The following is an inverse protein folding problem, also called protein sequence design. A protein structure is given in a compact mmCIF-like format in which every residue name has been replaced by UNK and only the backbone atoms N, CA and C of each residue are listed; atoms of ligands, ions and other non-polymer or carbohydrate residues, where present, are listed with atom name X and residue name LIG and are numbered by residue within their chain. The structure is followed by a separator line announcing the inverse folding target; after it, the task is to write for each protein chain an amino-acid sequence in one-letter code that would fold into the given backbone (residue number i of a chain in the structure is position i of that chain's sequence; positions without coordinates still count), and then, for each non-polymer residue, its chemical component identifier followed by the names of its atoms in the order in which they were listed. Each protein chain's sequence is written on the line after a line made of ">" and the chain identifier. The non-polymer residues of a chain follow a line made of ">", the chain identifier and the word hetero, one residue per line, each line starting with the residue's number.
data_IF_331482643636
#
_entry.id   IF_331482643636
#
_cell.length_a   1.000
_cell.length_b   1.000
_cell.length_c   1.000
_cell.angle_alpha   90.00
_cell.angle_beta   90.00
_cell.angle_gamma   90.00
#
_symmetry.space_group_name_H-M   'P 1'
#
loop_
_entity.id
_entity.type
_entity.pdbx_description
1 polymer ?
#
# COMPACT_ATOMS: atom_id res chain seq x y z
N UNK A 1 -25.25 8.88 -10.86
CA UNK A 1 -25.87 7.61 -10.99
C UNK A 1 -25.55 6.61 -11.98
N UNK A 2 -26.07 6.84 -13.47
CA UNK A 2 -25.59 5.54 -14.61
C UNK A 2 -24.36 5.40 -14.75
N UNK A 3 -23.29 6.16 -14.21
CA UNK A 3 -21.85 5.89 -13.95
C UNK A 3 -21.86 4.72 -13.97
N UNK A 4 -22.25 4.45 -12.83
CA UNK A 4 -21.78 3.72 -11.28
C UNK A 4 -21.97 1.72 -12.21
N UNK A 5 -23.44 1.87 -13.05
CA UNK A 5 -23.88 0.50 -12.85
C UNK A 5 -23.24 0.65 -14.32
N UNK A 6 -22.79 1.42 -15.03
CA UNK A 6 -21.98 0.86 -16.36
C UNK A 6 -20.99 0.68 -16.47
N UNK A 7 -19.80 1.57 -15.57
CA UNK A 7 -18.77 1.20 -15.18
C UNK A 7 -18.98 -0.25 -14.57
N UNK A 8 -19.71 -0.61 -13.53
CA UNK A 8 -19.75 -2.07 -13.35
C UNK A 8 -19.72 -3.10 -14.07
N UNK A 9 -20.83 -2.69 -14.85
CA UNK A 9 -21.19 -3.65 -16.13
C UNK A 9 -19.63 -3.84 -17.07
N UNK A 10 -19.01 -2.60 -17.28
CA UNK A 10 -18.52 -2.80 -18.27
C UNK A 10 -16.67 -3.50 -17.90
N UNK A 11 -16.76 -3.68 -15.78
CA UNK A 11 -15.58 -3.99 -15.54
C UNK A 11 -16.11 -5.71 -14.81
N UNK A 12 -17.66 -6.40 -15.31
CA UNK A 12 -17.81 -7.36 -15.32
C UNK A 12 -17.44 -8.32 -16.37
N UNK A 13 -17.78 -7.74 -17.94
CA UNK A 13 -17.43 -8.04 -19.11
C UNK A 13 -16.06 -8.27 -19.58
N UNK A 14 -15.24 -7.44 -18.68
CA UNK A 14 -13.46 -7.84 -19.18
C UNK A 14 -13.36 -7.80 -20.73
N UNK A 15 -13.98 -6.70 -21.54
CA UNK A 15 -13.82 -6.84 -22.83
C UNK A 15 -12.41 -7.04 -23.60
N UNK A 16 -11.94 -5.51 -23.00
CA UNK A 16 -10.57 -4.97 -23.17
C UNK A 16 -9.98 -4.55 -22.60
N UNK A 17 -8.48 -3.86 -22.76
CA UNK A 17 -7.76 -3.08 -21.49
C UNK A 17 -8.79 -1.53 -21.27
N UNK A 18 -8.82 -0.77 -22.57
CA UNK A 18 -9.41 0.14 -22.53
C UNK A 18 -10.56 0.80 -22.09
N UNK A 19 -11.95 -0.37 -22.32
CA UNK A 19 -13.14 -0.39 -21.42
C UNK A 19 -13.29 -0.58 -19.99
N UNK A 20 -11.79 -1.68 -19.15
CA UNK A 20 -11.87 -1.84 -18.16
C UNK A 20 -11.12 -0.87 -17.52
N UNK A 21 -10.20 -0.10 -17.82
CA UNK A 21 -9.33 1.20 -17.38
C UNK A 21 -10.41 2.23 -17.38
N UNK A 22 -11.11 2.54 -18.48
CA UNK A 22 -12.08 3.56 -18.03
C UNK A 22 -13.10 3.49 -16.99
N UNK A 23 -13.52 1.76 -17.31
CA UNK A 23 -14.33 1.68 -16.08
C UNK A 23 -13.67 1.69 -14.71
N UNK A 24 -12.54 1.37 -14.22
CA UNK A 24 -11.77 1.53 -12.92
C UNK A 24 -11.54 2.93 -12.72
N UNK A 25 -10.95 3.72 -13.30
CA UNK A 25 -10.97 5.06 -13.27
C UNK A 25 -12.29 6.02 -12.99
N UNK A 26 -13.43 5.26 -13.82
CA UNK A 26 -15.00 6.43 -13.18
C UNK A 26 -14.91 5.71 -12.00
N UNK A 27 -14.94 4.64 -11.95
CA UNK A 27 -15.06 3.72 -10.20
C UNK A 27 -15.19 4.39 -9.05
N UNK A 28 -13.04 4.70 -9.09
CA UNK A 28 -12.57 5.28 -8.27
C UNK A 28 -12.81 7.04 -8.19
N UNK A 29 -12.87 7.61 -9.41
CA UNK A 29 -13.70 8.96 -9.45
C UNK A 29 -14.80 8.87 -8.62
N UNK A 30 -15.85 8.36 -9.10
CA UNK A 30 -17.09 8.38 -8.32
C UNK A 30 -17.09 8.17 -7.31
N UNK A 31 -15.95 7.46 -6.56
CA UNK A 31 -15.78 7.21 -5.13
C UNK A 31 -15.52 8.52 -4.69
N UNK A 32 -14.61 8.88 -4.97
CA UNK A 32 -13.17 10.19 -4.65
C UNK A 32 -14.88 11.92 -4.85
N UNK A 33 -15.52 11.63 -5.72
CA UNK A 33 -16.01 13.27 -6.08
C UNK A 33 -17.54 12.62 -5.70
N UNK A 34 -18.12 12.01 -6.13
CA UNK A 34 -19.66 11.98 -5.62
C UNK A 34 -20.25 10.46 -5.00
N UNK A 35 -19.50 10.30 -4.29
CA UNK A 35 -20.08 9.45 -3.17
C UNK A 35 -21.23 9.23 -2.41
N UNK A 36 -22.30 10.66 -2.26
CA UNK A 36 -23.12 11.18 -1.71
C UNK A 36 -24.24 10.81 -2.65
N UNK A 37 -23.79 10.50 -3.46
CA UNK A 37 -24.84 9.65 -4.82
C UNK A 37 -25.44 8.36 -4.51
N UNK A 38 -24.59 7.81 -3.60
CA UNK A 38 -24.40 6.16 -3.34
C UNK A 38 -25.83 6.04 -2.05
N UNK A 39 -26.45 5.41 -1.37
CA UNK A 39 -27.44 5.05 -0.50
C UNK A 39 -26.12 4.11 0.60
N UNK A 40 -26.29 4.50 1.67
CA UNK A 40 -25.49 3.83 2.76
C UNK A 40 -25.63 2.29 2.35
N UNK A 41 -27.11 1.90 2.29
CA UNK A 41 -27.16 -0.19 1.47
C UNK A 41 -26.31 -0.05 0.70
N UNK A 42 -26.38 0.77 -0.41
CA UNK A 42 -25.20 0.18 -1.10
C UNK A 42 -23.61 0.00 -0.88
N UNK A 43 -23.38 0.93 -0.19
CA UNK A 43 -21.95 0.38 0.08
C UNK A 43 -21.11 -0.33 0.64
N UNK A 44 -21.55 -1.79 0.65
CA UNK A 44 -21.41 -2.65 1.31
C UNK A 44 -21.31 -3.74 -0.20
N UNK A 45 -22.08 -3.34 -0.93
CA UNK A 45 -22.27 -3.78 -2.50
C UNK A 45 -21.43 -3.62 -3.24
N UNK A 46 -21.33 -2.43 -3.30
CA UNK A 46 -19.83 -1.79 -4.26
C UNK A 46 -18.60 -2.21 -3.49
N UNK A 47 -18.18 -2.65 -2.03
CA UNK A 47 -17.41 -3.16 -1.58
C UNK A 47 -17.05 -4.79 -1.70
N UNK A 48 -18.10 -4.94 -2.23
CA UNK A 48 -17.96 -6.40 -2.62
C UNK A 48 -17.80 -7.04 -4.18
N UNK A 49 -18.38 -5.77 -4.69
CA UNK A 49 -17.94 -5.94 -5.98
C UNK A 49 -16.29 -5.49 -6.49
N UNK A 50 -15.78 -4.36 -5.76
CA UNK A 50 -14.50 -4.16 -5.78
C UNK A 50 -13.50 -5.55 -5.50
N UNK A 51 -13.82 -6.05 -4.57
CA UNK A 51 -12.75 -6.93 -3.67
C UNK A 51 -13.07 -8.33 -4.90
N UNK A 52 -14.24 -8.76 -5.16
CA UNK A 52 -14.48 -9.78 -6.59
C UNK A 52 -13.40 -9.19 -7.80
N UNK A 53 -13.79 -7.67 -8.40
CA UNK A 53 -12.96 -7.19 -9.30
C UNK A 53 -11.16 -7.48 -9.03
N UNK A 54 -10.95 -7.21 -7.93
CA UNK A 54 -9.81 -7.41 -7.45
C UNK A 54 -9.20 -8.84 -7.15
N UNK A 55 -10.10 -9.98 -6.88
CA UNK A 55 -9.50 -11.33 -6.75
C UNK A 55 -9.49 -11.84 -8.31
N UNK A 56 -9.85 -11.56 -9.31
CA UNK A 56 -9.90 -12.15 -10.27
C UNK A 56 -8.44 -11.30 -11.23
N UNK A 57 -7.69 -10.65 -10.50
CA UNK A 57 -6.57 -9.79 -10.78
C UNK A 57 -5.53 -11.64 -11.44
N UNK A 58 -4.88 -11.08 -12.41
CA UNK A 58 -3.92 -12.02 -12.76
C UNK A 58 -2.42 -11.58 -13.33
N UNK A 59 -1.26 -11.98 -13.48
CA UNK A 59 -0.01 -11.66 -13.77
C UNK A 59 -0.11 -10.48 -15.44
N UNK A 60 -1.01 -11.03 -16.05
CA UNK A 60 -1.98 -10.42 -17.64
C UNK A 60 -2.37 -9.33 -17.36
N UNK A 61 -3.09 -9.03 -16.40
CA UNK A 61 -3.92 -7.67 -15.93
C UNK A 61 -2.64 -6.69 -15.73
N UNK A 62 -3.39 -5.70 -17.05
CA UNK A 62 -2.76 -4.63 -16.67
C UNK A 62 -2.19 -3.75 -15.56
N UNK A 63 -1.30 -3.21 -14.64
CA UNK A 63 -0.85 -2.75 -14.34
C UNK A 63 -1.71 -1.05 -13.99
N UNK A 64 -1.65 -0.51 -14.61
CA UNK A 64 -2.76 0.61 -14.69
C UNK A 64 -4.29 0.31 -14.24
N UNK A 65 -4.75 -0.74 -14.82
CA UNK A 65 -5.87 -1.19 -14.62
C UNK A 65 -6.13 -1.62 -12.41
N UNK A 66 -5.56 -2.09 -12.29
CA UNK A 66 -4.86 -3.21 -10.97
C UNK A 66 -5.16 -1.67 -10.13
N UNK A 67 -3.74 -1.22 -10.00
CA UNK A 67 -4.03 0.49 -9.61
C UNK A 67 -5.10 1.57 -9.47
N UNK A 68 -5.86 1.14 -10.04
CA UNK A 68 -7.34 2.07 -10.54
C UNK A 68 -8.15 1.60 -9.21
N UNK A 69 -8.24 0.07 -9.62
CA UNK A 69 -9.17 -1.06 -8.64
C UNK A 69 -8.85 -0.61 -7.42
N UNK A 70 -7.12 -0.78 -6.75
CA UNK A 70 -6.87 -0.75 -5.45
C UNK A 70 -6.78 0.44 -5.04
N UNK A 71 -6.39 1.79 -5.65
CA UNK A 71 -7.27 3.28 -5.20
C UNK A 71 -8.44 3.19 -5.13
N UNK A 72 -9.35 2.82 -5.95
CA UNK A 72 -10.83 2.84 -5.24
C UNK A 72 -11.43 1.92 -3.91
N UNK A 73 -10.79 0.60 -4.20
CA UNK A 73 -11.02 0.21 -2.37
C UNK A 73 -9.97 1.03 -1.71
N UNK A 74 -9.37 1.04 -1.72
CA UNK A 74 -8.88 2.08 -1.09
C UNK A 74 -9.17 3.29 -0.15
N UNK A 75 -10.19 4.10 -1.39
CA UNK A 75 -10.78 5.39 -1.14
C UNK A 75 -12.00 5.12 -0.35
N UNK A 76 -12.64 3.95 -0.45
CA UNK A 76 -13.97 2.98 -0.06
C UNK A 76 -13.23 3.13 1.25
N UNK A 77 -12.45 2.05 1.82
CA UNK A 77 -12.28 1.96 2.74
C UNK A 77 -12.04 2.82 3.66
N UNK A 78 -11.62 4.30 3.53
CA UNK A 78 -11.27 6.00 4.12
C UNK A 78 -12.07 6.26 4.19
N UNK A 79 -12.81 6.36 3.45
CA UNK A 79 -14.73 6.94 3.14
C UNK A 79 -15.31 6.23 4.08
N UNK A 80 -15.58 4.96 4.00
CA UNK A 80 -16.71 4.42 4.91
C UNK A 80 -16.44 4.11 6.36
N UNK A 81 -16.98 4.71 6.84
CA UNK A 81 -16.92 4.97 8.80
C UNK A 81 -17.19 3.82 8.86
N UNK A 82 -18.41 2.81 8.36
CA UNK A 82 -19.29 1.74 8.74
C UNK A 82 -18.50 0.56 8.30
N UNK A 83 -17.34 0.32 7.51
CA UNK A 83 -16.50 -0.35 7.53
C UNK A 83 -15.38 -0.87 8.39
N UNK A 84 -15.55 -1.67 9.55
CA UNK A 84 -14.41 -1.79 10.60
C UNK A 84 -13.42 -2.94 10.01
N UNK A 85 -12.11 -2.26 10.94
CA UNK A 85 -11.01 -2.75 9.98
C UNK A 85 -10.67 -3.36 8.77
N UNK A 86 -10.91 -1.96 8.07
CA UNK A 86 -10.79 -2.63 6.46
C UNK A 86 -9.12 -3.54 5.43
N UNK A 87 -8.21 -2.73 6.66
CA UNK A 87 -6.80 -3.58 6.51
C UNK A 87 -6.68 -4.98 6.60
N UNK A 88 -7.33 -5.56 7.76
CA UNK A 88 -7.24 -6.70 8.04
C UNK A 88 -8.66 -7.88 7.08
N UNK A 89 -9.29 -6.84 7.71
CA UNK A 89 -10.19 -7.74 6.29
C UNK A 89 -9.88 -8.20 4.36
N UNK A 90 -8.93 -6.90 4.30
CA UNK A 90 -8.30 -6.99 3.12
C UNK A 90 -7.41 -8.21 2.92
N UNK A 91 -6.18 -8.28 4.15
CA UNK A 91 -5.75 -9.37 4.43
C UNK A 91 -5.93 -11.00 4.64
N UNK A 92 -7.09 -11.00 5.28
CA UNK A 92 -7.73 -11.95 5.41
C UNK A 92 -8.33 -12.94 4.34
N UNK A 93 -8.90 -11.38 3.37
CA UNK A 93 -9.20 -12.00 1.89
C UNK A 93 -8.61 -12.45 0.80
N UNK A 94 -6.99 -11.52 0.69
CA UNK A 94 -6.51 -11.92 -0.70
C UNK A 94 -4.76 -12.67 0.00
N UNK A 95 -5.03 -12.95 1.36
CA UNK A 95 -3.53 -13.03 1.49
C UNK A 95 -3.69 -15.11 1.24
N UNK A 96 -4.73 -15.61 1.04
CA UNK A 96 -4.87 -16.84 0.98
C UNK A 96 -4.70 -17.47 -0.50
N UNK A 97 -4.56 -16.89 -1.23
CA UNK A 97 -3.91 -16.82 -2.41
C UNK A 97 -2.83 -16.20 -2.94
N UNK A 98 -1.56 -17.04 -3.58
CA UNK A 98 -0.28 -16.19 -3.86
C UNK A 98 -0.47 -15.08 -5.51
N UNK A 99 -1.80 -15.46 -6.15
CA UNK A 99 -2.08 -14.44 -7.19
C UNK A 99 -2.82 -13.06 -6.47
N UNK A 100 -3.14 -12.84 -5.42
CA UNK A 100 -4.19 -11.54 -4.50
C UNK A 100 -2.91 -11.61 -4.20
N UNK A 101 -1.33 -11.22 -3.67
CA UNK A 101 -0.14 -10.78 -2.77
C UNK A 101 0.23 -9.80 -3.72
N UNK A 102 0.01 -9.87 -4.90
CA UNK A 102 0.33 -8.65 -5.86
C UNK A 102 -0.63 -7.45 -5.79
N UNK A 103 -2.29 -7.99 -5.96
CA UNK A 103 -3.03 -6.69 -5.67
C UNK A 103 -2.99 -5.84 -3.71
N UNK A 104 -2.41 -7.35 -2.98
CA UNK A 104 -2.84 -6.74 -1.56
C UNK A 104 -2.01 -6.09 -1.18
N UNK A 105 -0.51 -6.26 -1.83
CA UNK A 105 0.64 -5.21 -1.22
C UNK A 105 0.18 -4.06 -2.18
N UNK A 106 -0.30 -3.96 -3.08
CA UNK A 106 -0.36 -2.14 -3.75
C UNK A 106 -1.47 -1.63 -2.86
N UNK A 107 -2.92 -2.10 -2.74
CA UNK A 107 -3.80 -1.93 -1.69
C UNK A 107 -3.04 -1.50 -0.45
N UNK A 108 -2.50 -2.52 0.45
CA UNK A 108 -1.77 -1.73 1.77
C UNK A 108 -0.63 -0.75 1.58
N UNK A 109 -0.17 -0.54 0.17
CA UNK A 109 0.78 0.88 -0.01
C UNK A 109 0.14 1.75 -0.14
N UNK A 110 -1.54 1.67 -0.93
CA UNK A 110 -2.41 2.80 -1.12
C UNK A 110 -2.64 3.13 0.00
N UNK A 111 -3.59 2.66 0.95
CA UNK A 111 -4.47 3.38 2.04
C UNK A 111 -3.60 4.16 2.89
N UNK A 112 -2.39 4.34 3.33
CA UNK A 112 -1.95 5.24 3.69
C UNK A 112 -1.34 6.25 2.77
N UNK A 113 -1.33 6.50 1.65
CA UNK A 113 -1.02 7.29 0.98
C UNK A 113 -2.45 8.13 0.14
N UNK A 114 -3.42 7.48 0.36
CA UNK A 114 -4.69 8.47 0.21
C UNK A 114 -5.08 9.09 1.38
N UNK A 115 -4.92 8.87 2.89
CA UNK A 115 -4.95 9.60 4.15
C UNK A 115 -5.03 10.75 4.10
N UNK A 116 -4.15 11.23 3.33
CA UNK A 116 -3.74 12.81 2.93
C UNK A 116 -3.92 13.15 1.74
N UNK A 117 -4.22 12.44 0.95
CA UNK A 117 -4.83 13.13 -0.53
C UNK A 117 -5.57 14.31 -0.23
N UNK A 118 -5.26 14.76 -1.06
CA UNK A 118 -5.92 15.90 -1.72
C UNK A 118 -7.26 16.03 -2.36
N UNK A 119 -7.72 14.65 -3.04
CA UNK A 119 -8.70 14.56 -4.23
C UNK A 119 -9.77 13.70 -2.84
N UNK A 120 -9.23 13.31 -1.73
CA UNK A 120 -10.26 12.18 -1.19
C UNK A 120 -10.41 13.50 0.49
N UNK A 121 -11.32 13.73 0.12
CA UNK A 121 -11.80 15.23 1.45
C UNK A 121 -12.39 14.38 2.72
N UNK A 122 -11.35 13.95 3.66
CA UNK A 122 -11.37 13.32 4.67
C UNK A 122 -11.22 14.50 6.02
N UNK A 123 -12.34 14.73 6.84
CA UNK A 123 -12.07 15.19 8.25
C UNK A 123 -11.10 15.48 8.89
N UNK A 124 -10.65 16.08 9.17
CA UNK A 124 -9.36 15.60 10.61
C UNK A 124 -9.72 14.44 11.27
N UNK A 125 -10.95 14.36 11.61
CA UNK A 125 -10.86 13.48 13.29
C UNK A 125 -11.22 12.41 12.75
N UNK A 126 -11.53 11.98 11.41
CA UNK A 126 -11.84 10.63 10.67
C UNK A 126 -10.31 10.49 10.37
N UNK A 127 -9.39 11.25 9.68
CA UNK A 127 -8.14 11.17 9.23
C UNK A 127 -7.76 10.70 10.94
N UNK A 128 -7.33 10.81 11.70
CA UNK A 128 -6.89 10.68 12.99
C UNK A 128 -7.79 9.53 13.67
N UNK A 129 -8.95 9.10 13.83
CA UNK A 129 -9.48 7.50 13.53
C UNK A 129 -8.69 6.50 12.79
N UNK A 130 -8.29 7.09 11.31
CA UNK A 130 -8.05 5.91 10.57
C UNK A 130 -5.97 6.02 11.01
N UNK A 131 -5.53 7.11 11.32
CA UNK A 131 -4.50 6.66 11.87
C UNK A 131 -3.63 5.92 12.55
N UNK A 132 -4.89 5.98 14.10
CA UNK A 132 -4.92 5.10 15.12
C UNK A 132 -5.18 4.01 14.89
N UNK A 133 -6.06 3.54 13.59
CA UNK A 133 -6.75 2.08 13.54
C UNK A 133 -5.29 1.16 12.94
N UNK A 134 -4.77 2.00 11.51
CA UNK A 134 -3.50 1.77 11.04
C UNK A 134 -2.29 1.73 11.95
N UNK A 135 -1.78 2.30 12.97
CA UNK A 135 -1.20 2.23 13.99
C UNK A 135 -1.35 0.41 14.56
N UNK A 136 -2.60 0.50 15.17
CA UNK A 136 -3.40 -0.61 15.64
C UNK A 136 -2.93 -1.96 14.63
N UNK A 137 -3.44 -2.40 13.47
CA UNK A 137 -2.82 -3.11 12.49
C UNK A 137 -1.82 -3.34 12.31
N UNK A 138 -1.03 -2.03 12.25
CA UNK A 138 0.62 -1.85 11.82
C UNK A 138 1.37 -3.40 11.77
N UNK A 139 1.58 -3.90 13.31
CA UNK A 139 2.32 -5.43 13.30
C UNK A 139 1.79 -6.06 12.80
N UNK A 140 0.45 -6.34 12.21
CA UNK A 140 -0.16 -7.58 10.82
C UNK A 140 0.42 -7.48 9.80
N UNK A 141 0.28 -5.96 9.51
CA UNK A 141 1.12 -5.60 8.04
C UNK A 141 2.22 -6.16 8.09
N UNK A 142 3.09 -5.56 8.98
CA UNK A 142 4.91 -6.02 9.04
C UNK A 142 4.72 -7.72 8.86
N UNK A 143 3.90 -8.23 9.61
CA UNK A 143 4.46 -9.81 9.61
C UNK A 143 3.77 -10.10 8.38
N UNK A 144 2.53 -9.61 7.94
CA UNK A 144 2.42 -10.34 6.10
C UNK A 144 3.26 -9.99 5.22
N UNK A 145 4.07 -8.57 5.56
CA UNK A 145 5.20 -8.29 4.33
C UNK A 145 6.56 -8.79 4.86
N UNK A 146 6.81 -9.22 5.79
CA UNK A 146 7.74 -10.81 5.78
C UNK A 146 7.34 -11.78 5.52
N UNK A 147 6.14 -12.97 5.56
CA UNK A 147 5.83 -13.28 4.94
C UNK A 147 6.27 -13.62 3.36
N UNK A 148 5.62 -12.00 2.76
CA UNK A 148 6.06 -12.18 0.99
C UNK A 148 7.18 -11.94 0.68
N UNK A 149 8.16 -11.41 1.37
CA UNK A 149 9.66 -11.84 1.58
C UNK A 149 10.51 -13.28 1.34
N UNK A 150 9.37 -13.76 2.67
CA UNK A 150 9.84 -15.47 2.78
C UNK A 150 9.39 -16.16 1.56
N UNK A 151 7.85 -15.90 0.70
CA UNK A 151 7.75 -17.21 0.05
C UNK A 151 8.14 -16.46 -1.33
N UNK A 152 8.18 -15.03 -1.89
CA UNK A 152 8.54 -14.50 -2.89
C UNK A 152 10.01 -13.30 -3.02
N UNK A 153 10.47 -13.69 -1.73
CA UNK A 153 11.78 -12.51 -1.85
C UNK A 153 13.21 -13.09 -2.59
N UNK A 154 13.11 -13.66 -3.63
CA UNK A 154 14.00 -14.03 -5.14
C UNK A 154 13.38 -13.10 -5.81
N UNK A 155 12.00 -12.36 -6.23
CA UNK A 155 11.19 -11.87 -7.01
C UNK A 155 11.34 -10.46 -6.77
N UNK A 156 12.43 -9.93 -7.68
CA UNK A 156 12.70 -8.08 -7.63
C UNK A 156 11.61 -7.51 -7.61
N UNK A 157 10.31 -7.75 -7.81
CA UNK A 157 8.69 -7.36 -8.22
C UNK A 157 7.95 -7.47 -6.63
N UNK A 158 8.49 -8.09 -6.55
CA UNK A 158 7.88 -8.49 -4.54
C UNK A 158 8.61 -7.94 -3.60
N UNK A 159 10.00 -7.63 -4.16
CA UNK A 159 10.86 -7.07 -2.79
C UNK A 159 10.18 -5.84 -2.87
N UNK A 160 10.74 -5.05 -4.13
CA UNK A 160 10.06 -3.55 -4.55
C UNK A 160 8.46 -3.18 -4.16
N UNK A 161 7.88 -3.97 -3.97
CA UNK A 161 6.49 -3.65 -3.58
C UNK A 161 6.62 -4.17 -2.03
N UNK A 162 7.24 -4.54 -1.24
CA UNK A 162 7.36 -4.84 0.01
C UNK A 162 8.16 -3.82 0.16
N UNK A 163 8.71 -2.71 -0.17
CA UNK A 163 9.94 -1.84 0.54
C UNK A 163 8.78 -0.99 0.51
N UNK A 164 8.23 -0.26 -1.27
CA UNK A 164 7.47 0.71 -1.25
C UNK A 164 6.12 0.22 0.18
N UNK A 165 5.49 -0.73 0.08
CA UNK A 165 4.48 -0.82 0.97
C UNK A 165 5.36 -0.61 2.83
N UNK A 166 6.28 -0.72 3.01
CA UNK A 166 6.66 -0.60 4.38
C UNK A 166 7.43 0.82 4.30
N UNK A 167 7.61 1.76 3.09
CA UNK A 167 7.74 3.16 3.02
C UNK A 167 6.73 4.00 2.93
N UNK A 168 5.48 3.22 2.52
CA UNK A 168 4.48 4.37 2.76
C UNK A 168 3.53 4.16 4.50
N UNK A 169 3.62 2.92 4.83
CA UNK A 169 3.08 2.76 6.63
C UNK A 169 4.42 3.79 7.53
N UNK A 170 5.32 3.60 6.90
CA UNK A 170 6.36 4.81 8.21
C UNK A 170 6.14 5.97 8.21
N UNK A 171 6.17 6.43 6.39
CA UNK A 171 6.08 7.94 6.15
C UNK A 171 4.94 8.40 6.93
N UNK A 172 3.79 7.82 7.67
CA UNK A 172 2.50 8.08 8.47
C UNK A 172 2.94 8.19 9.48
N UNK A 173 4.06 7.27 9.97
CA UNK A 173 4.12 7.14 11.43
C UNK A 173 2.70 5.99 12.06
N UNK A 174 2.90 5.08 11.12
CA UNK A 174 1.95 3.98 11.59
C UNK A 174 2.94 2.81 11.89
N UNK A 175 4.01 2.78 11.82
CA UNK A 175 4.80 1.91 11.88
C UNK A 175 6.02 2.89 13.07
N UNK A 176 6.20 2.15 14.23
CA UNK A 176 7.17 2.87 15.16
C UNK A 176 8.64 2.68 14.95
N UNK A 177 9.49 3.38 14.84
CA UNK A 177 10.99 3.22 14.95
C UNK A 177 11.70 1.95 16.49
N UNK A 178 10.67 2.08 17.12
CA UNK A 178 10.89 0.44 18.03
C UNK A 178 10.53 -0.37 17.27
N UNK A 179 9.86 -0.62 16.51
CA UNK A 179 9.57 -2.02 15.98
C UNK A 179 10.33 -2.50 14.77
N UNK A 180 10.98 -1.82 14.34
CA UNK A 180 12.02 -1.86 12.99
C UNK A 180 13.30 -1.71 13.15
N UNK A 181 13.84 -2.27 14.72
CA UNK A 181 15.46 -2.04 14.66
C UNK A 181 16.00 -3.73 14.37
N UNK A 182 15.39 -4.81 15.04
CA UNK A 182 15.94 -5.64 14.12
C UNK A 182 14.90 -5.95 12.92
N UNK A 183 14.57 -5.56 12.13
CA UNK A 183 13.42 -5.47 10.64
C UNK A 183 14.19 -6.42 9.40
N UNK A 184 14.19 -7.14 9.14
CA UNK A 184 14.34 -8.18 7.95
C UNK A 184 14.68 -7.13 6.56
N UNK A 185 13.22 -6.09 6.85
CA UNK A 185 13.02 -5.27 5.29
C UNK A 185 14.39 -4.60 5.37
N UNK A 186 14.53 -3.47 6.84
CA UNK A 186 15.85 -2.45 6.97
C UNK A 186 17.14 -3.31 6.32
N UNK A 187 17.29 -5.06 6.94
CA UNK A 187 18.53 -5.41 6.56
C UNK A 187 18.91 -5.78 5.19
N UNK A 188 17.27 -5.93 3.93
CA UNK A 188 17.10 -5.85 2.62
C UNK A 188 17.62 -4.87 1.80
N UNK A 189 17.28 -3.36 2.66
CA UNK A 189 17.59 -2.41 1.19
C UNK A 189 18.67 -1.64 1.38
N UNK A 190 19.61 -1.82 2.74
CA UNK A 190 20.63 -1.51 2.74
C UNK A 190 21.63 -2.55 1.73
N UNK A 191 21.31 -3.95 1.82
CA UNK A 191 21.89 -4.83 1.06
C UNK A 191 21.57 -4.32 -0.28
N UNK A 192 20.69 -4.30 -0.85
CA UNK A 192 20.40 -3.58 -1.85
C UNK A 192 21.05 -2.37 -2.69
N UNK A 193 21.34 -1.27 -1.62
CA UNK A 193 21.86 -0.16 -1.82
C UNK A 193 23.24 -0.40 -1.42
N UNK A 194 23.72 -1.14 -1.36
CA UNK A 194 25.51 -1.49 -1.00
C UNK A 194 25.63 -3.07 -2.57
N UNK A 195 24.84 -3.40 -3.16
CA UNK A 195 24.84 -4.34 -4.45
C UNK A 195 25.13 -3.34 -5.91
N UNK A 196 26.25 -3.19 -6.36
CA UNK A 196 26.24 -2.54 -7.78
C UNK A 196 25.40 -3.03 -8.82
N UNK A 197 24.90 -4.21 -8.67
CA UNK A 197 24.32 -5.02 -9.91
C UNK A 197 22.67 -5.43 -9.43
N UNK A 198 22.20 -4.57 -8.54
CA UNK A 198 20.60 -4.27 -8.29
C UNK A 198 20.43 -3.12 -8.83
N UNK A 199 19.02 -3.66 -9.48
CA UNK A 199 18.40 -3.11 -10.48
C UNK A 199 17.97 -1.35 -10.77
N UNK A 200 18.05 -0.48 -11.12
CA UNK A 200 17.55 0.66 -11.26
C UNK A 200 16.17 0.77 -10.23
N UNK A 201 15.32 0.22 -10.01
CA UNK A 201 14.02 0.74 -9.95
C UNK A 201 13.94 0.14 -8.63
N UNK A 202 14.59 -1.43 -8.41
CA UNK A 202 15.17 -1.56 -6.80
C UNK A 202 15.67 -0.75 -5.78
N UNK A 203 16.61 -0.46 -6.75
CA UNK A 203 17.75 0.50 -5.54
C UNK A 203 16.94 1.99 -5.65
N UNK A 204 16.11 2.40 -6.25
CA UNK A 204 15.55 3.80 -6.38
C UNK A 204 14.36 3.30 -5.02
N UNK A 205 13.25 2.00 -4.94
CA UNK A 205 12.74 2.19 -3.83
C UNK A 205 13.57 1.87 -2.68
N UNK A 206 14.42 1.04 -2.72
CA UNK A 206 15.52 1.04 -1.07
C UNK A 206 15.85 2.48 -0.84
N UNK A 207 16.10 3.68 -2.26
CA UNK A 207 16.93 5.00 -1.28
C UNK A 207 15.71 5.70 -1.26
N UNK A 208 14.26 5.67 -1.81
CA UNK A 208 13.12 6.43 -1.06
C UNK A 208 13.06 5.62 0.19
N UNK A 209 12.92 4.43 0.40
CA UNK A 209 13.08 4.04 1.79
C UNK A 209 14.29 4.90 3.06
N UNK A 210 15.33 4.94 2.61
CA UNK A 210 16.43 5.15 3.56
C UNK A 210 16.33 6.98 3.80
N UNK A 211 15.08 7.54 2.53
CA UNK A 211 14.97 9.01 2.63
C UNK A 211 13.80 9.00 3.89
N UNK A 212 12.89 8.38 3.80
CA UNK A 212 12.01 8.31 4.62
C UNK A 212 11.92 7.56 5.81
N UNK A 213 12.74 7.22 6.12
CA UNK A 213 13.60 6.57 7.54
C UNK A 213 14.15 7.78 8.32
N UNK A 214 15.15 8.22 7.37
CA UNK A 214 16.21 9.34 8.14
C UNK A 214 15.41 10.53 8.34
N UNK A 215 14.04 10.84 7.18
CA UNK A 215 13.45 11.81 7.66
C UNK A 215 12.60 11.53 9.07
N UNK A 216 12.18 10.14 9.58
CA UNK A 216 11.52 10.07 10.91
C UNK A 216 12.13 10.06 11.74
N UNK A 217 13.46 10.10 11.77
CA UNK A 217 14.58 10.00 13.06
C UNK A 217 14.66 12.04 13.05
N UNK A 218 14.74 12.96 12.32
CA UNK A 218 14.59 14.04 12.21
C UNK A 218 13.02 14.65 12.74
N UNK A 219 11.91 14.35 12.86
CA UNK A 219 11.07 14.26 13.45
C UNK A 219 10.85 13.52 15.10
N UNK A 220 11.55 12.84 15.11
CA UNK A 220 11.13 11.63 16.84
C UNK A 220 12.56 11.67 17.85
N UNK A 221 12.32 12.49 18.12
CA UNK A 221 13.49 12.54 19.87
C UNK A 221 13.27 11.01 20.43
N UNK A 222 12.15 9.95 20.14
CA UNK A 222 11.99 9.12 21.12
C UNK A 222 12.48 7.60 20.17
N UNK A 223 13.27 7.87 19.12
CA UNK A 223 13.70 6.89 18.41
C UNK A 223 14.75 6.53 19.07
N UNK A 224 14.79 5.04 19.48
CA UNK A 224 15.99 4.19 19.89
C UNK A 224 17.76 4.19 19.63
N UNK A 225 18.25 5.15 20.45
CA UNK A 225 19.67 5.24 19.85
C UNK A 225 20.52 3.76 19.45
N UNK A 226 20.19 2.94 19.37
CA UNK A 226 20.85 1.87 18.52
C UNK A 226 20.60 1.26 18.06
N UNK A 227 19.16 2.13 17.35
CA UNK A 227 18.85 2.06 15.93
C UNK A 227 19.60 2.83 14.97
N UNK A 228 19.44 4.24 15.50
CA UNK A 228 20.28 5.30 15.03
C UNK A 228 21.61 5.10 14.60
N UNK A 229 22.05 5.01 15.64
CA UNK A 229 23.87 3.91 15.50
C UNK A 229 23.60 3.06 14.64
N UNK A 230 22.93 2.20 14.47
CA UNK A 230 22.67 1.52 13.13
C UNK A 230 22.63 2.02 12.02
N UNK A 231 21.70 2.70 11.79
CA UNK A 231 21.10 3.57 10.36
C UNK A 231 22.45 4.21 9.96
N UNK A 232 23.07 4.98 11.02
CA UNK A 232 24.03 5.82 11.00
C UNK A 232 25.17 5.31 10.29
N UNK A 233 26.02 3.62 10.79
CA UNK A 233 26.31 3.15 10.14
C UNK A 233 26.48 2.40 9.09
N UNK A 234 25.18 2.14 8.71
CA UNK A 234 24.85 1.45 7.49
C UNK A 234 24.91 2.08 6.42
N UNK A 235 24.63 3.67 6.56
CA UNK A 235 24.77 4.81 5.15
C UNK A 235 25.78 4.98 5.33
N UNK A 236 27.32 5.02 6.57
CA UNK A 236 27.97 5.13 5.92
C UNK A 236 29.26 4.26 5.23
N UNK A 237 28.31 3.15 5.28
CA UNK A 237 29.04 2.01 4.67
C UNK A 237 28.73 2.03 3.08
N UNK A 238 27.74 2.66 2.46
CA UNK A 238 27.49 2.79 1.60
C UNK A 238 28.68 3.63 0.77
N UNK A 239 29.10 4.47 1.22
CA UNK A 239 30.16 4.97 0.10
C UNK A 239 31.65 4.42 -0.53
N UNK A 240 31.70 3.25 0.12
CA UNK A 240 32.54 2.09 -0.73
C UNK A 240 31.59 1.73 -2.04
N UNK A 241 29.93 1.29 -1.96
CA UNK A 241 29.29 1.03 -3.29
C UNK A 241 29.14 2.06 -4.14
N UNK A 242 29.37 3.73 -3.64
CA UNK A 242 28.58 4.79 -5.38
C UNK A 242 30.42 5.22 -5.24
N UNK A 243 31.69 4.81 -4.64
CA UNK A 243 33.03 5.53 -5.53
C UNK A 243 33.39 4.33 -6.14
#
# INVERSE_FOLDING_TARGET
>A
VYSWRIADELLQQKRDLQSCYFAAQTIRSKIQNSFHELPASAHESLRESLISYISQITVETDPVIVTQLCLAISDLALLVSTWRNPVLTLIERFSTSQENVWPLLVILTLIPEEINSRYLRLGANRREEIHRDLKTDSRTVLEFMMACLQTGGHDPATQKRVIKCFTSWLSIHAIELCDIADNAIVGLTFRLLHNNDTCVQLHEAAADFVCTLLQCFEGNNAAPPVLQVQIFNAVMALEEAYN
#
